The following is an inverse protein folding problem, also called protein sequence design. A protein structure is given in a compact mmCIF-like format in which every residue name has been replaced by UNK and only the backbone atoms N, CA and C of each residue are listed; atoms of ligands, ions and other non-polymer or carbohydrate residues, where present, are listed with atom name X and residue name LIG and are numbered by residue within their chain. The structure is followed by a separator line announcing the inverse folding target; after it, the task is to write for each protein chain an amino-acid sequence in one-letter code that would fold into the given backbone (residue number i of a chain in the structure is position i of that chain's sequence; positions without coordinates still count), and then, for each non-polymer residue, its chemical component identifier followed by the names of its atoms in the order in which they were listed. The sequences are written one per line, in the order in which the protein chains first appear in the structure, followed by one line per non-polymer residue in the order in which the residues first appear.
data_IF_115065858046
#
_entry.id   IF_115065858046
#
_cell.length_a   1.000
_cell.length_b   1.000
_cell.length_c   1.000
_cell.angle_alpha   90.00
_cell.angle_beta   90.00
_cell.angle_gamma   90.00
#
_symmetry.space_group_name_H-M   'P 1'
#
loop_
_entity.id
_entity.type
_entity.pdbx_description
1 polymer ?
#
# COMPACT_ATOMS: atom_id res chain seq x y z
N UNK A 1 -13.17 -13.67 -15.73
CA UNK A 1 -12.15 -14.47 -14.62
C UNK A 1 -12.55 -13.96 -13.49
N UNK A 2 -12.19 -15.12 -12.72
CA UNK A 2 -11.67 -14.78 -11.09
C UNK A 2 -11.93 -13.52 -10.66
N UNK A 3 -10.87 -12.73 -10.53
CA UNK A 3 -11.03 -11.36 -10.29
C UNK A 3 -12.21 -10.33 -10.42
N UNK A 4 -12.57 -10.76 -11.68
CA UNK A 4 -13.46 -9.60 -12.70
C UNK A 4 -15.31 -9.98 -11.93
N UNK A 5 -15.08 -11.25 -11.86
CA UNK A 5 -16.40 -11.76 -11.18
C UNK A 5 -16.58 -11.35 -9.65
N UNK A 6 -15.72 -11.83 -8.83
CA UNK A 6 -15.35 -11.12 -7.34
C UNK A 6 -15.50 -9.47 -6.93
N UNK A 7 -14.60 -8.59 -8.33
CA UNK A 7 -15.09 -7.29 -8.26
C UNK A 7 -16.35 -6.95 -8.40
N UNK A 8 -16.90 -7.89 -9.82
CA UNK A 8 -18.21 -7.44 -9.99
C UNK A 8 -19.50 -7.54 -8.84
N UNK A 9 -19.49 -9.10 -8.34
CA UNK A 9 -20.36 -8.75 -7.27
C UNK A 9 -20.02 -7.99 -5.77
N UNK A 10 -18.32 -7.73 -5.68
CA UNK A 10 -18.79 -6.97 -4.42
C UNK A 10 -19.02 -5.56 -4.62
N UNK A 11 -18.61 -4.65 -5.81
CA UNK A 11 -18.59 -3.60 -6.23
C UNK A 11 -20.21 -3.28 -6.73
N UNK A 12 -20.09 -3.78 -7.84
CA UNK A 12 -21.72 -3.66 -8.12
C UNK A 12 -22.43 -3.75 -7.94
N UNK A 13 -22.54 -5.43 -7.70
CA UNK A 13 -24.20 -5.84 -6.81
C UNK A 13 -24.28 -5.62 -5.46
N UNK A 14 -23.36 -5.77 -4.50
CA UNK A 14 -23.02 -5.43 -3.66
C UNK A 14 -23.14 -4.02 -2.84
N UNK A 15 -22.99 -3.11 -3.96
CA UNK A 15 -22.44 -1.84 -3.79
C UNK A 15 -21.22 -1.75 -2.72
N UNK A 16 -20.03 -2.40 -2.28
CA UNK A 16 -19.09 -2.49 -1.52
C UNK A 16 -17.67 -1.67 -2.49
N UNK A 17 -17.71 0.01 -1.34
CA UNK A 17 -16.14 0.45 -1.96
C UNK A 17 -15.06 -0.38 -1.91
N UNK A 18 -14.16 -0.34 -2.89
CA UNK A 18 -12.81 -1.31 -2.95
C UNK A 18 -11.68 -1.09 -3.39
N UNK A 19 -10.70 -0.90 -2.75
CA UNK A 19 -9.44 0.02 -2.76
C UNK A 19 -8.51 -1.29 -3.02
N UNK A 20 -7.63 -1.02 -4.09
CA UNK A 20 -6.81 -2.12 -5.00
C UNK A 20 -5.54 -1.12 -4.97
N UNK A 21 -4.23 -2.12 -4.20
CA UNK A 21 -2.90 -1.37 -4.59
C UNK A 21 -2.43 -2.55 -5.66
N UNK A 22 -1.21 -1.81 -6.49
CA UNK A 22 -0.39 -3.09 -6.93
C UNK A 22 0.61 -3.22 -6.52
N UNK A 23 0.82 -4.60 -6.11
CA UNK A 23 2.00 -5.49 -5.83
C UNK A 23 3.34 -5.68 -6.78
N UNK A 24 4.24 -6.28 -6.17
CA UNK A 24 5.57 -6.38 -6.62
C UNK A 24 5.42 -7.44 -8.35
N UNK A 25 4.14 -7.94 -8.50
CA UNK A 25 4.38 -9.07 -9.52
C UNK A 25 3.20 -8.39 -10.77
N UNK A 26 2.35 -7.19 -10.10
CA UNK A 26 1.35 -6.66 -11.02
C UNK A 26 1.99 -5.48 -11.96
N UNK A 27 1.33 -5.70 -13.20
CA UNK A 27 1.62 -4.74 -14.61
C UNK A 27 0.74 -3.60 -13.90
N UNK A 28 1.38 -2.59 -13.47
CA UNK A 28 0.77 -0.90 -12.78
C UNK A 28 -0.02 -0.59 -13.91
N UNK A 29 0.41 -0.40 -15.39
CA UNK A 29 -0.54 0.37 -16.75
C UNK A 29 -1.32 -0.28 -16.71
N UNK A 30 -1.55 -1.53 -17.04
CA UNK A 30 -2.99 -2.42 -17.29
C UNK A 30 -3.65 -2.85 -15.96
N UNK A 31 -2.88 -2.75 -14.75
CA UNK A 31 -4.07 -2.79 -13.63
C UNK A 31 -4.89 -0.98 -13.77
N UNK A 32 -3.91 -0.11 -14.11
CA UNK A 32 -4.24 1.26 -13.78
C UNK A 32 -5.23 1.89 -14.74
N UNK A 33 -5.58 1.09 -15.90
CA UNK A 33 -6.35 1.09 -16.69
C UNK A 33 -7.92 1.76 -16.43
N UNK A 34 -8.06 2.39 -16.80
CA UNK A 34 -9.70 3.14 -16.85
C UNK A 34 -9.83 3.15 -15.31
N UNK A 35 -8.92 3.29 -14.16
CA UNK A 35 -8.99 3.37 -12.59
C UNK A 35 -9.88 5.02 -12.49
N UNK A 36 -9.68 5.74 -13.17
CA UNK A 36 -10.33 7.33 -13.08
C UNK A 36 -12.08 6.78 -13.18
N UNK A 37 -11.97 5.71 -14.07
CA UNK A 37 -13.70 5.73 -14.41
C UNK A 37 -14.20 4.69 -14.01
N UNK A 38 -13.58 3.96 -12.55
CA UNK A 38 -13.56 2.97 -11.42
C UNK A 38 -13.97 3.93 -10.83
N UNK A 39 -13.52 4.79 -10.09
CA UNK A 39 -13.88 5.57 -9.13
C UNK A 39 -15.37 6.16 -8.81
N UNK A 40 -15.98 6.40 -10.04
CA UNK A 40 -17.57 6.90 -10.06
C UNK A 40 -18.17 5.68 -9.28
N UNK A 41 -17.49 4.39 -9.39
CA UNK A 41 -18.33 3.21 -8.61
C UNK A 41 -17.89 3.14 -6.88
N UNK A 42 -17.10 3.95 -6.90
CA UNK A 42 -15.92 3.19 -5.41
C UNK A 42 -15.20 2.43 -5.44
N UNK A 43 -14.47 2.27 -7.02
CA UNK A 43 -13.50 1.03 -6.99
C UNK A 43 -12.25 2.38 -6.96
N UNK A 44 -11.55 1.99 -6.13
CA UNK A 44 -10.36 3.09 -6.36
C UNK A 44 -9.39 1.97 -6.92
N UNK A 45 -8.49 2.30 -7.27
CA UNK A 45 -6.97 1.74 -8.74
C UNK A 45 -5.69 2.69 -8.06
N UNK A 46 -5.02 1.80 -7.37
CA UNK A 46 -3.57 3.12 -7.13
C UNK A 46 -2.35 1.90 -7.48
N UNK A 47 -1.53 2.42 -8.64
CA UNK A 47 -0.57 1.95 -8.38
C UNK A 47 0.60 2.55 -8.61
N UNK A 48 0.80 3.86 -8.60
CA UNK A 48 1.76 4.75 -8.64
C UNK A 48 1.56 5.73 -7.25
N UNK A 49 2.83 6.60 -7.03
CA UNK A 49 2.72 7.74 -5.44
C UNK A 49 2.28 9.18 -6.08
N UNK A 50 1.38 9.60 -7.37
CA UNK A 50 1.03 10.18 -7.60
C UNK A 50 -0.44 10.97 -6.63
N UNK A 51 -0.61 10.37 -5.78
CA UNK A 51 -1.59 10.44 -4.72
C UNK A 51 -1.33 10.11 -3.51
N UNK A 52 -0.57 9.59 -3.09
CA UNK A 52 0.52 9.31 -1.76
C UNK A 52 -0.54 10.00 -0.52
N UNK A 53 -0.75 11.35 -0.26
CA UNK A 53 -0.38 12.55 0.65
C UNK A 53 -2.12 12.75 0.58
N UNK A 54 -2.56 11.78 -0.76
CA UNK A 54 -4.37 12.43 -0.71
C UNK A 54 -5.14 10.87 -0.09
N UNK A 55 -5.51 10.88 0.97
CA UNK A 55 -6.58 9.80 1.63
C UNK A 55 -7.68 9.80 0.87
N UNK A 56 -8.29 8.06 0.01
CA UNK A 56 -9.49 7.89 -0.04
C UNK A 56 -10.43 8.05 0.89
N UNK A 57 -11.57 8.97 1.45
CA UNK A 57 -12.19 8.54 2.50
C UNK A 57 -13.56 8.11 2.42
N UNK A 58 -13.62 6.73 3.38
CA UNK A 58 -14.92 5.92 3.49
C UNK A 58 -15.29 6.15 4.53
N UNK A 59 -16.25 6.53 4.61
CA UNK A 59 -17.37 6.62 5.66
C UNK A 59 -16.64 7.18 7.22
N UNK A 60 -15.85 8.45 6.74
CA UNK A 60 -15.15 8.88 8.02
C UNK A 60 -14.00 7.77 8.34
N UNK A 61 -13.40 7.40 7.48
CA UNK A 61 -11.85 6.78 7.53
C UNK A 61 -11.05 7.16 6.73
N UNK A 62 -10.29 7.51 6.78
CA UNK A 62 -9.12 7.69 5.64
C UNK A 62 -7.90 6.79 5.58
N UNK A 63 -8.20 6.34 4.25
CA UNK A 63 -7.44 5.09 3.32
C UNK A 63 -6.43 6.13 2.83
N UNK A 64 -5.05 5.89 3.47
CA UNK A 64 -3.57 6.09 2.71
C UNK A 64 -3.14 5.07 2.00
N UNK A 65 -2.79 5.29 0.54
CA UNK A 65 -2.04 3.75 -0.12
C UNK A 65 -0.98 4.29 -0.46
N UNK A 66 0.07 3.17 -0.34
CA UNK A 66 1.14 3.09 -0.60
C UNK A 66 1.70 1.79 -1.44
N UNK A 67 1.50 1.56 -2.90
CA UNK A 67 1.71 0.75 -4.36
C UNK A 67 2.98 0.04 -3.61
N UNK A 68 3.92 -1.03 -4.08
CA UNK A 68 4.46 -1.25 -4.25
C UNK A 68 5.74 -0.78 -5.32
N UNK A 69 6.87 -0.37 -4.65
CA UNK A 69 7.78 0.34 -5.57
C UNK A 69 9.26 0.03 -5.46
N UNK A 70 9.87 -0.08 -6.79
CA UNK A 70 11.08 -0.65 -6.35
C UNK A 70 11.97 0.88 -5.65
N UNK A 71 13.16 0.79 -5.47
CA UNK A 71 14.16 1.80 -4.86
C UNK A 71 14.65 2.97 -6.38
N UNK A 72 14.34 2.62 -7.61
CA UNK A 72 14.64 3.05 -8.29
C UNK A 72 13.30 3.87 -8.83
N UNK A 73 12.11 3.14 -8.64
CA UNK A 73 10.99 3.95 -8.66
C UNK A 73 10.45 4.86 -8.07
N UNK A 74 10.74 4.99 -6.28
CA UNK A 74 11.21 6.07 -5.31
C UNK A 74 11.96 7.18 -5.94
N UNK A 75 13.22 6.84 -5.89
CA UNK A 75 14.34 8.23 -6.32
C UNK A 75 14.14 8.54 -7.32
N UNK A 76 13.13 8.41 -8.37
CA UNK A 76 12.69 8.73 -9.90
C UNK A 76 11.59 9.98 -9.54
N UNK A 77 10.52 9.52 -8.38
CA UNK A 77 9.69 10.08 -7.87
C UNK A 77 9.63 10.81 -7.34
N UNK A 78 10.62 10.70 -6.37
CA UNK A 78 11.15 12.34 -5.49
C UNK A 78 12.45 13.04 -6.00
N UNK A 79 12.77 12.77 -7.11
CA UNK A 79 14.33 13.58 -7.74
C UNK A 79 15.04 13.01 -6.97
N UNK A 80 15.52 12.23 -6.02
CA UNK A 80 16.62 12.06 -4.93
C UNK A 80 17.12 11.12 -5.07
N UNK A 81 18.36 11.17 -5.34
CA UNK A 81 19.48 9.81 -5.82
C UNK A 81 20.20 8.95 -4.49
N UNK A 82 19.87 9.86 -3.17
CA UNK A 82 20.24 9.40 -2.07
C UNK A 82 19.51 8.45 -1.45
N UNK A 83 18.08 8.10 -1.83
CA UNK A 83 17.37 7.38 -1.56
C UNK A 83 18.28 5.44 -2.09
N UNK A 84 18.72 4.86 -1.36
CA UNK A 84 19.23 3.78 -1.86
C UNK A 84 18.98 2.19 -1.36
N UNK A 85 17.63 2.41 -0.05
CA UNK A 85 17.22 1.43 0.61
C UNK A 85 15.76 1.50 0.68
N UNK A 86 15.07 0.58 0.27
CA UNK A 86 13.43 0.25 0.67
C UNK A 86 13.18 0.95 1.92
N UNK A 87 14.02 0.61 3.21
CA UNK A 87 13.68 1.75 4.09
C UNK A 87 13.58 3.20 3.88
N UNK A 88 14.75 3.55 3.47
CA UNK A 88 14.38 5.22 2.99
C UNK A 88 13.98 6.09 2.27
N UNK A 89 13.43 4.51 1.06
CA UNK A 89 12.46 5.54 0.61
C UNK A 89 10.71 5.52 0.55
N UNK A 90 10.93 4.29 1.56
CA UNK A 90 9.68 4.18 2.71
C UNK A 90 8.89 5.42 3.61
N UNK A 91 10.53 5.70 4.39
CA UNK A 91 10.40 6.42 5.27
C UNK A 91 9.85 8.44 4.26
N UNK A 92 10.50 8.47 3.25
CA UNK A 92 10.27 9.21 2.74
C UNK A 92 8.70 9.49 2.03
N UNK A 93 7.83 8.32 2.02
CA UNK A 93 6.64 8.40 1.69
C UNK A 93 6.11 8.84 2.57
N UNK A 94 6.59 8.45 3.60
CA UNK A 94 5.52 8.51 5.50
C UNK A 94 5.69 10.02 5.58
N UNK A 95 6.77 10.36 5.29
CA UNK A 95 7.05 11.85 5.52
C UNK A 95 6.23 13.08 4.42
N UNK A 96 6.05 11.94 3.89
CA UNK A 96 4.93 12.98 2.72
C UNK A 96 3.38 13.08 3.14
N UNK A 97 3.26 11.94 3.48
CA UNK A 97 2.00 11.55 3.95
C UNK A 97 1.70 12.67 5.57
N UNK A 98 2.30 12.50 6.14
CA UNK A 98 2.25 13.14 7.69
C UNK A 98 1.60 14.35 7.87
N UNK A 99 2.09 15.43 6.89
CA UNK A 99 1.19 16.90 6.99
C UNK A 99 -0.43 16.53 6.81
N UNK A 100 -0.87 15.50 6.06
CA UNK A 100 -2.11 15.19 5.55
C UNK A 100 -2.97 14.33 6.85
N UNK A 101 -1.81 13.64 7.58
CA UNK A 101 -2.68 13.10 8.76
C UNK A 101 -3.82 13.84 9.56
N UNK A 102 -5.12 13.59 9.43
CA UNK A 102 -6.19 14.06 10.51
C UNK A 102 -6.11 13.59 11.87
N UNK A 103 -6.05 14.07 13.06
CA UNK A 103 -5.79 13.47 14.00
C UNK A 103 -7.06 13.31 14.91
N UNK A 104 -8.13 13.81 14.25
CA UNK A 104 -8.89 13.26 14.81
C UNK A 104 -10.15 12.44 13.86
N UNK A 105 -9.36 12.49 12.85
CA UNK A 105 -10.11 10.45 12.19
C UNK A 105 -9.10 9.15 12.14
N UNK A 106 -9.53 8.36 11.89
CA UNK A 106 -9.27 6.91 11.89
C UNK A 106 -8.27 6.98 10.57
N UNK A 107 -7.24 6.64 10.59
CA UNK A 107 -5.86 6.98 9.52
C UNK A 107 -5.29 5.15 9.40
N UNK A 108 -5.73 4.80 7.98
CA UNK A 108 -5.67 3.68 7.75
C UNK A 108 -4.39 3.87 6.93
N UNK A 109 -2.99 2.69 6.79
CA UNK A 109 -2.57 2.52 5.44
C UNK A 109 -2.41 1.17 5.20
N UNK A 110 -2.60 1.46 3.53
CA UNK A 110 -3.07 -0.17 2.90
C UNK A 110 -1.76 0.19 1.78
N UNK A 111 -0.67 -0.80 2.14
CA UNK A 111 0.64 -1.09 1.63
C UNK A 111 1.17 -2.63 1.14
N UNK A 112 1.77 -2.83 0.23
CA UNK A 112 2.76 -3.86 -0.28
C UNK A 112 3.77 -4.08 -0.33
N UNK A 113 4.60 -4.47 0.72
CA UNK A 113 6.15 -4.34 1.58
C UNK A 113 5.80 -5.28 2.44
N UNK A 114 7.17 -5.58 2.83
CA UNK A 114 7.78 -6.41 3.72
C UNK A 114 8.38 -5.32 5.22
N UNK A 115 7.87 -6.14 6.27
CA UNK A 115 7.93 -5.29 7.48
C UNK A 115 8.72 -6.26 8.51
N UNK A 116 9.90 -6.09 8.97
CA UNK A 116 10.71 -6.36 10.02
C UNK A 116 10.18 -7.20 11.07
N UNK A 117 10.07 -8.25 11.13
CA UNK A 117 9.11 -9.41 12.25
C UNK A 117 8.12 -9.79 11.45
N UNK A 118 8.00 -9.56 10.15
CA UNK A 118 6.99 -10.44 9.22
C UNK A 118 7.28 -12.02 9.57
N UNK A 119 6.81 -12.81 9.58
CA UNK A 119 6.11 -14.35 9.33
C UNK A 119 6.15 -14.89 7.79
N UNK A 120 6.95 -15.30 7.26
CA UNK A 120 6.97 -15.95 5.71
C UNK A 120 6.51 -17.13 5.87
N UNK A 121 5.80 -17.19 4.66
CA UNK A 121 5.38 -19.03 4.24
C UNK A 121 6.47 -19.59 3.19
N UNK A 122 6.28 -20.83 3.41
CA UNK A 122 6.62 -22.30 2.62
C UNK A 122 6.76 -21.49 0.81
N UNK A 123 5.39 -20.65 0.35
CA UNK A 123 5.67 -20.42 -0.58
C UNK A 123 6.05 -18.77 -1.27
N UNK A 124 6.62 -18.40 -0.12
CA UNK A 124 7.77 -17.13 -0.56
C UNK A 124 8.95 -17.65 -0.60
N UNK A 125 9.91 -16.92 -1.89
CA UNK A 125 11.34 -16.89 -1.58
C UNK A 125 11.79 -16.58 -0.06
N UNK A 126 12.73 -16.99 0.39
CA UNK A 126 13.50 -17.29 2.18
C UNK A 126 13.91 -15.40 2.20
N UNK A 127 12.98 -14.82 2.59
CA UNK A 127 13.60 -13.19 3.22
C UNK A 127 15.07 -13.53 4.27
N UNK A 128 15.66 -13.20 3.34
CA UNK A 128 16.93 -13.39 4.45
C UNK A 128 16.68 -12.33 5.09
N UNK A 129 16.38 -12.75 6.62
CA UNK A 129 16.41 -11.55 7.95
C UNK A 129 17.11 -10.64 7.40
N UNK A 130 17.03 -9.38 7.25
CA UNK A 130 17.52 -7.95 6.85
C UNK A 130 18.05 -8.03 5.79
N UNK A 131 17.21 -8.45 4.33
CA UNK A 131 16.81 -7.88 3.11
C UNK A 131 16.94 -6.57 2.94
N UNK A 132 17.73 -5.81 1.53
CA UNK A 132 17.41 -4.85 1.59
C UNK A 132 15.85 -4.32 1.33
N UNK A 133 14.85 -5.15 1.38
CA UNK A 133 13.85 -4.90 0.36
C UNK A 133 12.85 -4.87 2.07
N UNK A 134 13.03 -5.10 3.65
CA UNK A 134 12.56 -4.82 4.36
C UNK A 134 12.69 -3.31 5.33
N UNK A 135 11.33 -2.61 5.77
CA UNK A 135 11.42 -1.44 6.69
C UNK A 135 10.74 -1.99 8.06
N UNK A 136 11.26 -1.16 9.03
CA UNK A 136 11.56 -0.74 10.36
C UNK A 136 9.72 -0.53 10.64
N UNK A 137 8.80 -1.84 11.34
CA UNK A 137 7.99 -1.30 11.95
C UNK A 137 7.54 0.17 12.29
N UNK A 138 8.51 0.76 13.16
CA UNK A 138 7.99 2.00 13.95
C UNK A 138 8.51 2.61 12.67
N UNK A 139 8.31 3.20 11.50
CA UNK A 139 7.96 4.13 10.23
C UNK A 139 6.70 4.18 10.39
N UNK A 140 5.70 3.57 10.55
CA UNK A 140 4.42 3.67 10.69
C UNK A 140 3.45 4.17 11.20
N UNK A 141 3.65 4.36 12.70
CA UNK A 141 3.25 4.72 13.81
C UNK A 141 2.29 6.13 13.79
N UNK A 142 2.30 6.74 13.01
CA UNK A 142 1.63 7.71 12.76
C UNK A 142 0.11 7.16 11.98
N UNK A 143 -0.24 5.58 12.08
CA UNK A 143 -1.03 5.24 11.72
C UNK A 143 -1.83 4.53 12.55
N UNK A 144 -3.10 4.58 12.72
CA UNK A 144 -3.93 3.63 13.62
C UNK A 144 -3.58 2.33 13.24
N UNK A 145 -4.00 1.80 11.67
CA UNK A 145 -3.79 0.66 11.30
C UNK A 145 -3.01 0.52 10.24
N UNK A 146 -2.04 -0.55 9.78
CA UNK A 146 -1.47 -0.95 8.51
C UNK A 146 -1.98 -2.45 8.28
N UNK A 147 -2.15 -1.75 6.45
CA UNK A 147 -2.98 -3.44 6.10
C UNK A 147 -1.74 -3.73 5.28
N UNK A 148 -0.90 -5.04 5.43
CA UNK A 148 0.04 -4.97 4.29
C UNK A 148 -0.76 -6.60 3.46
N UNK A 149 -0.19 -6.09 2.35
CA UNK A 149 0.25 -7.25 1.36
C UNK A 149 1.47 -7.94 1.37
N UNK A 150 2.24 -8.80 0.03
CA UNK A 150 3.20 -9.32 0.16
C UNK A 150 3.69 -10.97 0.69
N UNK A 151 3.07 -11.03 1.62
CA UNK A 151 3.48 -12.24 3.02
C UNK A 151 2.09 -12.99 2.75
N UNK A 152 2.56 -14.35 2.29
CA UNK A 152 1.39 -14.72 1.84
C UNK A 152 0.37 -15.62 3.10
N UNK A 153 1.01 -15.21 4.06
CA UNK A 153 1.06 -16.30 5.48
C UNK A 153 0.44 -15.32 6.46
N UNK A 154 -1.33 -15.38 6.92
CA UNK A 154 -1.62 -14.39 7.65
C UNK A 154 -1.15 -13.94 8.99
N UNK A 155 -0.97 -12.90 9.43
CA UNK A 155 0.04 -12.51 10.68
C UNK A 155 -0.41 -10.87 11.26
N UNK A 156 -0.73 -10.72 12.52
CA UNK A 156 -0.69 -9.48 12.97
C UNK A 156 0.52 -9.30 13.66
N UNK A 157 1.71 -8.07 13.56
CA UNK A 157 2.70 -7.24 14.23
C UNK A 157 2.03 -6.90 15.61
N UNK A 158 1.45 -6.75 16.48
CA UNK A 158 1.22 -6.05 17.69
C UNK A 158 2.41 -5.67 18.17
N UNK A 159 2.00 -4.44 18.72
CA UNK A 159 2.63 -3.89 20.13
C UNK A 159 2.82 -4.46 21.30
N UNK A 160 4.36 -4.98 21.96
CA UNK A 160 3.92 -5.38 23.08
C UNK A 160 4.04 -4.39 24.49
#
# INVERSE_FOLDING_TARGET
MLLEQAIGKLNLELRIPIIMISGNHDGKERLNYGASWFEHNQLFIRTDFTSINSPIEINGVNFYTLPYATVSEMKHYFEDDTIETHQQGITRCIETIAPEIDEDAVNILISHLTVQGGKTSDSERPLTIGTVESVQKGVFDIFDYVMLGHLHHPFSIEDD
#
